data_IF_098297539229
#
_entry.id   IF_098297539229
#
_cell.length_a   1.000
_cell.length_b   1.000
_cell.length_c   1.000
_cell.angle_alpha   90.00
_cell.angle_beta   90.00
_cell.angle_gamma   90.00
#
_symmetry.space_group_name_H-M   'P 1'
#
loop_
_entity.id
_entity.type
_entity.pdbx_description
1 polymer ?
#
# COMPACT_ATOMS: atom_id res chain seq x y z
N UNK A 1 -10.15 41.32 63.33
CA UNK A 1 -8.53 41.83 63.48
C UNK A 1 -7.85 41.38 61.63
N UNK A 2 -7.77 42.73 61.04
CA UNK A 2 -7.36 42.84 59.64
C UNK A 2 -6.02 41.95 59.49
N UNK A 3 -6.31 41.10 58.15
CA UNK A 3 -5.17 41.87 57.74
C UNK A 3 -5.19 41.37 56.11
N UNK A 4 -4.82 42.39 55.18
CA UNK A 4 -4.96 42.34 53.95
C UNK A 4 -3.61 41.97 53.49
N UNK A 5 -3.84 40.99 51.83
CA UNK A 5 -1.98 41.19 51.34
C UNK A 5 -2.29 40.52 49.45
N UNK A 6 -2.70 41.57 49.03
CA UNK A 6 -2.63 41.72 47.11
C UNK A 6 -1.26 40.65 47.14
N UNK A 7 -1.39 40.23 46.03
CA UNK A 7 -0.20 39.32 44.91
C UNK A 7 -0.58 39.27 43.88
N UNK A 8 -0.71 40.05 42.15
CA UNK A 8 -1.10 39.35 41.18
C UNK A 8 -0.01 38.41 41.19
N UNK A 9 -0.15 37.19 40.48
CA UNK A 9 0.95 36.75 39.52
C UNK A 9 0.32 36.60 37.99
N UNK A 10 1.04 37.38 37.12
CA UNK A 10 0.90 37.65 35.55
C UNK A 10 1.57 35.99 35.33
N UNK A 11 0.74 35.52 35.11
CA UNK A 11 1.07 34.10 34.15
C UNK A 11 1.16 34.28 32.34
N UNK A 12 2.04 34.49 32.16
CA UNK A 12 2.81 34.74 30.47
C UNK A 12 2.37 33.46 30.12
N UNK A 13 0.91 33.63 29.03
CA UNK A 13 0.74 32.58 27.59
C UNK A 13 1.15 32.38 26.90
N UNK A 14 2.69 31.51 27.13
CA UNK A 14 3.14 31.00 25.53
C UNK A 14 2.28 30.28 25.09
N UNK A 15 1.83 31.16 23.50
CA UNK A 15 1.17 30.18 22.09
C UNK A 15 2.49 29.82 21.96
N UNK A 16 2.64 28.65 21.89
CA UNK A 16 3.31 27.78 21.08
C UNK A 16 2.79 27.17 20.08
N UNK A 17 2.57 28.32 18.50
CA UNK A 17 2.46 27.76 17.56
C UNK A 17 3.28 27.25 16.81
N UNK A 18 3.10 25.83 17.38
CA UNK A 18 4.08 24.59 16.22
C UNK A 18 2.88 24.88 15.07
N UNK A 19 3.03 25.33 14.33
CA UNK A 19 3.36 25.02 12.60
C UNK A 19 3.63 23.18 12.43
N UNK A 20 3.54 22.12 12.87
CA UNK A 20 4.11 20.93 12.61
C UNK A 20 3.66 20.74 10.92
N UNK A 21 4.97 21.15 10.48
CA UNK A 21 4.72 20.21 8.82
C UNK A 21 4.71 19.13 9.09
N UNK A 22 3.89 18.49 9.38
CA UNK A 22 3.50 16.99 9.30
C UNK A 22 2.70 16.60 8.07
N UNK A 23 3.55 16.43 7.29
CA UNK A 23 3.20 15.29 6.24
C UNK A 23 2.22 15.02 5.74
N UNK A 24 1.81 15.93 4.54
CA UNK A 24 0.76 16.03 3.75
C UNK A 24 0.15 15.06 3.30
N UNK A 25 0.50 14.06 3.14
CA UNK A 25 0.11 12.82 2.28
C UNK A 25 -1.48 12.33 3.01
N UNK A 26 -1.91 12.80 3.91
CA UNK A 26 -2.65 11.64 4.52
C UNK A 26 -4.12 11.56 4.31
N UNK A 27 -4.97 13.22 3.83
CA UNK A 27 -6.03 13.12 3.62
C UNK A 27 -6.32 13.78 2.44
N UNK A 28 -5.93 14.91 2.09
CA UNK A 28 -5.94 15.18 0.27
C UNK A 28 -5.29 14.49 -0.82
N UNK A 29 -4.27 13.49 -0.15
CA UNK A 29 -4.30 12.63 -1.32
C UNK A 29 -5.17 11.47 -1.62
N UNK A 30 -6.00 11.05 -0.17
CA UNK A 30 -6.81 10.10 -0.77
C UNK A 30 -8.50 10.84 -1.06
N UNK A 31 -8.54 12.13 -0.62
CA UNK A 31 -9.52 13.12 -1.32
C UNK A 31 -9.63 13.02 -2.56
N UNK A 32 -8.49 13.24 -3.38
CA UNK A 32 -7.98 13.38 -4.93
C UNK A 32 -8.28 12.06 -5.11
N UNK A 33 -7.88 10.83 -4.88
CA UNK A 33 -7.67 9.53 -5.06
C UNK A 33 -9.22 9.34 -5.29
N UNK A 34 -10.11 9.46 -4.43
CA UNK A 34 -11.79 8.94 -4.53
C UNK A 34 -12.81 9.83 -5.56
N UNK A 35 -12.29 11.35 -5.51
CA UNK A 35 -12.68 12.01 -6.66
C UNK A 35 -12.40 11.56 -7.81
N UNK A 36 -11.28 11.01 -7.98
CA UNK A 36 -10.86 10.70 -9.32
C UNK A 36 -11.88 9.13 -9.75
N UNK A 37 -11.74 8.43 -8.40
CA UNK A 37 -12.75 7.47 -8.76
C UNK A 37 -13.88 7.44 -9.03
N UNK A 38 -14.42 8.39 -8.63
CA UNK A 38 -15.87 9.17 -9.16
C UNK A 38 -16.64 8.84 -10.31
N UNK A 39 -15.55 8.70 -10.97
CA UNK A 39 -15.97 8.48 -12.60
C UNK A 39 -16.01 6.93 -12.84
N UNK A 40 -15.80 6.29 -12.29
CA UNK A 40 -16.07 5.06 -12.73
C UNK A 40 -17.46 4.09 -11.39
N UNK A 41 -18.00 3.19 -12.10
CA UNK A 41 -19.26 2.25 -12.20
C UNK A 41 -18.73 1.85 -11.20
N UNK A 42 -17.62 1.39 -10.61
CA UNK A 42 -17.68 0.30 -9.43
C UNK A 42 -16.39 0.77 -8.72
N UNK A 43 -15.97 0.11 -7.47
CA UNK A 43 -15.22 0.81 -6.58
C UNK A 43 -13.71 0.24 -6.80
N UNK A 44 -14.26 -1.22 -7.43
CA UNK A 44 -12.28 -1.22 -8.40
C UNK A 44 -11.90 -0.67 -9.60
N UNK A 45 -12.73 0.58 -10.36
CA UNK A 45 -12.72 0.83 -11.10
C UNK A 45 -12.33 0.15 -12.48
N UNK A 46 -13.16 -1.28 -12.54
CA UNK A 46 -13.13 -1.71 -13.41
C UNK A 46 -13.92 -1.51 -14.73
N UNK A 47 -14.78 -0.17 -14.76
CA UNK A 47 -15.30 0.12 -15.68
C UNK A 47 -16.13 1.68 -15.63
N UNK A 48 -16.13 2.70 -16.81
CA UNK A 48 -16.18 3.63 -17.04
C UNK A 48 -17.99 3.72 -16.32
N UNK A 49 -18.73 5.34 -15.77
CA UNK A 49 -19.96 5.63 -15.78
C UNK A 49 -20.17 5.75 -17.15
N UNK A 50 -21.64 5.28 -17.79
CA UNK A 50 -22.38 5.69 -19.14
C UNK A 50 -22.12 7.18 -19.33
N UNK A 51 -21.99 7.78 -20.33
CA UNK A 51 -21.70 9.28 -21.32
C UNK A 51 -20.50 9.93 -20.22
N UNK A 52 -19.41 8.98 -19.78
CA UNK A 52 -18.22 9.85 -19.53
C UNK A 52 -17.40 10.23 -21.00
N UNK A 53 -17.04 11.15 -21.09
CA UNK A 53 -16.35 11.79 -22.36
C UNK A 53 -14.90 12.18 -22.02
N UNK A 54 -14.30 11.99 -22.96
CA UNK A 54 -12.84 12.46 -22.86
C UNK A 54 -12.32 13.36 -22.22
N UNK A 55 -12.95 14.46 -22.42
CA UNK A 55 -12.98 15.92 -22.21
C UNK A 55 -13.26 15.76 -20.11
N UNK A 56 -13.61 14.60 -19.56
CA UNK A 56 -13.96 15.02 -18.62
C UNK A 56 -12.75 13.94 -17.33
N UNK A 57 -12.20 13.23 -18.21
CA UNK A 57 -10.80 12.08 -18.13
C UNK A 57 -9.54 13.26 -18.42
N UNK A 58 -9.78 14.18 -19.16
CA UNK A 58 -8.26 15.19 -19.10
C UNK A 58 -8.49 15.96 -17.43
N UNK A 59 -9.24 15.96 -16.79
CA UNK A 59 -9.71 16.46 -15.63
C UNK A 59 -8.92 16.02 -14.59
N UNK A 60 -8.55 14.61 -14.80
CA UNK A 60 -8.04 13.60 -13.52
C UNK A 60 -7.25 14.35 -13.21
N UNK A 61 -7.03 14.41 -12.18
CA UNK A 61 -5.38 14.65 -11.26
C UNK A 61 -4.24 13.69 -11.52
N UNK A 62 -4.91 12.84 -11.21
CA UNK A 62 -3.86 11.41 -10.68
C UNK A 62 -3.63 10.76 -12.47
N UNK A 63 -2.19 11.20 -12.63
CA UNK A 63 -1.71 10.31 -14.04
C UNK A 63 -2.21 8.88 -14.64
N UNK A 64 -1.98 8.14 -13.45
CA UNK A 64 -2.46 6.25 -13.95
C UNK A 64 -3.80 6.19 -13.55
N UNK A 65 -4.89 6.90 -13.24
CA UNK A 65 -6.11 7.04 -13.05
C UNK A 65 -6.89 7.37 -14.38
N UNK A 66 -5.98 8.13 -15.04
CA UNK A 66 -6.02 8.99 -15.77
C UNK A 66 -6.23 8.06 -16.96
N UNK A 67 -4.91 7.65 -17.05
CA UNK A 67 -4.13 6.79 -18.26
C UNK A 67 -5.37 5.67 -18.34
N UNK A 68 -5.26 4.51 -16.79
CA UNK A 68 -6.67 3.72 -16.81
C UNK A 68 -8.45 4.40 -17.89
N UNK A 69 -8.31 5.18 -17.12
CA UNK A 69 -9.83 6.35 -17.67
C UNK A 69 -9.77 5.87 -19.31
N UNK A 70 -8.81 6.42 -19.76
CA UNK A 70 -8.10 6.45 -21.10
C UNK A 70 -8.92 5.26 -21.82
N UNK A 71 -7.85 4.19 -21.47
CA UNK A 71 -7.56 2.71 -21.70
C UNK A 71 -9.03 2.34 -21.82
N UNK A 72 -10.17 2.28 -20.77
CA UNK A 72 -11.46 1.82 -20.57
C UNK A 72 -11.81 2.33 -21.95
N UNK A 73 -11.89 4.20 -22.38
CA UNK A 73 -12.69 4.35 -22.66
C UNK A 73 -12.29 3.97 -24.21
N UNK A 74 -11.73 3.88 -24.48
CA UNK A 74 -10.80 3.28 -26.42
C UNK A 74 -10.99 2.01 -26.48
N UNK A 75 -11.98 1.07 -25.12
CA UNK A 75 -12.21 -0.54 -25.04
C UNK A 75 -10.82 -1.00 -25.11
N UNK A 76 -9.89 -0.74 -24.66
CA UNK A 76 -8.72 -1.28 -24.41
C UNK A 76 -8.87 -1.77 -22.88
N UNK A 77 -9.00 -3.22 -22.77
CA UNK A 77 -8.84 -3.70 -21.20
C UNK A 77 -7.82 -4.61 -21.03
N UNK A 78 -6.71 -3.82 -20.76
CA UNK A 78 -5.41 -4.73 -20.80
C UNK A 78 -5.58 -5.14 -19.14
N UNK A 79 -6.41 -5.33 -18.47
CA UNK A 79 -6.20 -5.76 -17.04
C UNK A 79 -5.64 -6.73 -16.32
N UNK A 80 -5.65 -7.57 -17.37
CA UNK A 80 -5.59 -9.13 -17.12
C UNK A 80 -4.22 -9.09 -16.13
N UNK A 81 -3.21 -8.21 -15.85
CA UNK A 81 -2.10 -8.23 -14.43
C UNK A 81 -2.51 -7.04 -13.78
N UNK A 82 -2.94 -6.91 -13.88
CA UNK A 82 -3.50 -5.55 -13.25
C UNK A 82 -4.43 -5.35 -12.05
N UNK A 83 -5.40 -5.66 -12.51
CA UNK A 83 -6.69 -6.61 -11.89
C UNK A 83 -6.76 -8.12 -11.88
N UNK A 84 -6.36 -8.67 -10.40
CA UNK A 84 -6.65 -10.36 -10.11
C UNK A 84 -6.99 -10.52 -8.96
N UNK A 85 -7.05 -11.80 -8.48
CA UNK A 85 -7.63 -12.59 -7.40
C UNK A 85 -6.59 -13.14 -6.72
N UNK A 86 -6.26 -12.91 -4.87
CA UNK A 86 -5.46 -13.51 -4.89
C UNK A 86 -5.64 -14.38 -3.62
N UNK A 87 -5.26 -15.38 -3.34
CA UNK A 87 -6.06 -16.76 -1.89
C UNK A 87 -4.47 -16.82 -1.27
N UNK A 88 -5.28 -16.99 0.31
CA UNK A 88 -4.19 -17.33 1.09
C UNK A 88 -3.72 -18.51 1.08
N UNK A 89 -2.40 -18.62 0.77
CA UNK A 89 -1.55 -19.82 1.48
C UNK A 89 -1.31 -20.04 3.02
N UNK A 90 -0.99 -21.42 3.28
CA UNK A 90 -0.42 -21.51 4.66
C UNK A 90 0.46 -21.16 4.88
N UNK A 91 0.36 -20.63 5.91
CA UNK A 91 1.75 -19.92 6.74
C UNK A 91 3.08 -20.41 6.69
N UNK A 92 4.44 -19.83 6.08
CA UNK A 92 5.27 -20.73 6.05
C UNK A 92 5.57 -21.58 6.89
N UNK A 93 5.51 -20.59 8.71
CA UNK A 93 5.89 -20.70 9.78
C UNK A 93 5.12 -22.32 10.16
N UNK A 94 3.93 -22.49 9.77
CA UNK A 94 3.28 -23.68 9.86
C UNK A 94 3.57 -24.47 8.90
N UNK A 95 4.06 -24.50 7.86
CA UNK A 95 5.02 -25.00 6.79
C UNK A 95 5.94 -26.22 7.24
N UNK A 96 6.53 -25.05 7.60
CA UNK A 96 8.08 -25.12 8.03
C UNK A 96 8.49 -26.35 9.41
N UNK A 97 7.21 -25.66 10.09
CA UNK A 97 6.96 -27.13 11.55
C UNK A 97 6.29 -27.83 11.27
N UNK A 98 4.95 -28.54 10.09
CA UNK A 98 5.25 -29.53 9.67
C UNK A 98 6.04 -30.41 8.97
N UNK A 99 6.68 -29.79 8.11
CA UNK A 99 7.61 -30.33 7.45
C UNK A 99 8.71 -30.57 8.34
N UNK A 100 9.13 -30.28 9.67
CA UNK A 100 10.49 -30.34 10.60
C UNK A 100 11.70 -29.76 9.57
N UNK A 101 11.36 -28.80 9.14
CA UNK A 101 12.37 -27.45 8.18
C UNK A 101 12.69 -26.31 8.79
N UNK A 102 11.85 -25.69 9.76
CA UNK A 102 12.06 -24.41 10.24
C UNK A 102 11.94 -23.27 9.33
N UNK A 103 12.64 -22.22 9.40
CA UNK A 103 12.11 -20.99 8.50
C UNK A 103 12.67 -21.14 7.28
N UNK A 104 11.99 -22.43 6.43
CA UNK A 104 13.12 -22.44 5.46
C UNK A 104 11.89 -22.22 3.93
N UNK A 105 10.09 -22.00 4.06
CA UNK A 105 9.75 -21.51 2.68
C UNK A 105 10.13 -20.07 2.64
N UNK A 106 9.53 -19.95 1.20
CA UNK A 106 8.82 -18.34 0.64
C UNK A 106 8.38 -17.97 1.08
N UNK A 107 8.40 -16.52 1.77
CA UNK A 107 7.17 -15.68 2.46
C UNK A 107 6.97 -14.82 1.26
N UNK A 108 7.36 -14.66 -0.03
CA UNK A 108 6.88 -14.10 -1.11
C UNK A 108 5.98 -14.82 -2.14
N UNK A 109 5.01 -14.88 -2.16
CA UNK A 109 3.88 -15.73 -2.75
C UNK A 109 2.80 -15.16 -3.33
N UNK A 110 2.22 -15.30 -4.47
CA UNK A 110 0.84 -14.42 -5.07
C UNK A 110 1.54 -13.58 -5.92
N UNK A 111 2.55 -13.78 -6.31
CA UNK A 111 3.36 -13.06 -7.60
C UNK A 111 2.46 -12.38 -8.37
N UNK A 112 2.92 -10.58 -8.81
CA UNK A 112 1.52 -10.16 -9.14
C UNK A 112 1.98 -9.48 -10.76
N UNK A 113 3.05 -10.16 -10.59
CA UNK A 113 3.42 -9.29 -12.27
C UNK A 113 3.49 -8.09 -12.12
N UNK A 114 3.08 -7.26 -11.25
CA UNK A 114 3.29 -5.78 -11.04
C UNK A 114 4.45 -5.32 -10.98
N UNK A 115 4.88 -4.28 -11.92
CA UNK A 115 6.17 -3.54 -11.10
C UNK A 115 6.16 -2.39 -10.78
N UNK A 116 6.53 -1.69 -9.91
CA UNK A 116 6.10 -0.38 -9.23
C UNK A 116 7.39 0.18 -9.47
N UNK A 117 7.75 1.45 -10.07
CA UNK A 117 8.60 2.17 -9.90
C UNK A 117 8.66 3.07 -8.47
N UNK A 118 9.80 3.68 -8.67
CA UNK A 118 9.72 5.20 -7.56
C UNK A 118 8.44 6.25 -8.14
N UNK A 119 7.72 6.30 -6.89
CA UNK A 119 6.60 7.54 -6.95
C UNK A 119 5.74 6.98 -6.12
N UNK A 120 4.44 7.59 -6.63
CA UNK A 120 2.99 7.48 -5.64
C UNK A 120 2.53 6.24 -6.74
N UNK A 121 1.71 5.76 -6.06
CA UNK A 121 0.58 4.39 -6.90
C UNK A 121 -0.10 4.37 -5.92
N UNK A 122 -1.11 4.14 -6.29
CA UNK A 122 -2.71 3.71 -5.83
C UNK A 122 -2.98 2.03 -5.81
N UNK A 123 -3.56 1.62 -5.29
CA UNK A 123 -3.63 0.03 -5.24
C UNK A 123 -5.08 0.14 -4.61
N UNK A 124 -5.80 -0.82 -5.46
CA UNK A 124 -7.53 -0.39 -4.85
C UNK A 124 -7.42 -2.41 -4.22
N UNK A 125 -8.37 -2.68 -3.46
CA UNK A 125 -8.09 -4.08 -2.59
C UNK A 125 -9.52 -4.12 -2.14
N UNK A 126 -9.83 -5.04 -2.69
CA UNK A 126 -11.69 -5.68 -2.03
C UNK A 126 -11.45 -6.99 -1.53
N UNK A 127 -12.72 -6.95 -0.35
CA UNK A 127 -12.69 -8.58 0.39
C UNK A 127 -11.49 -9.06 1.50
N UNK A 128 -11.12 -8.03 2.03
CA UNK A 128 -9.92 -8.56 3.24
C UNK A 128 -11.42 -8.67 4.29
N UNK A 129 -11.37 -9.46 5.07
CA UNK A 129 -12.41 -10.06 5.78
C UNK A 129 -11.92 -9.16 6.93
N UNK A 130 -12.49 -9.33 8.14
CA UNK A 130 -11.76 -8.91 9.63
C UNK A 130 -11.04 -9.15 10.19
N UNK A 131 -10.01 -8.35 10.96
CA UNK A 131 -8.75 -9.37 11.64
C UNK A 131 -7.87 -10.43 10.49
N UNK A 132 -8.17 -10.04 9.34
CA UNK A 132 -6.88 -10.59 8.05
C UNK A 132 -6.01 -9.53 8.05
N UNK A 133 -4.81 -10.30 8.04
CA UNK A 133 -3.35 -9.24 7.90
C UNK A 133 -3.26 -9.78 6.55
N UNK A 134 -3.25 -9.06 5.50
CA UNK A 134 -2.66 -8.42 4.15
C UNK A 134 -1.62 -7.38 3.48
N UNK A 135 -0.71 -7.59 3.30
CA UNK A 135 0.63 -7.24 3.22
C UNK A 135 0.81 -6.40 1.70
N UNK A 136 1.06 -5.61 1.05
CA UNK A 136 2.45 -5.33 -0.27
C UNK A 136 3.25 -5.48 0.23
N UNK A 137 4.26 -6.72 -0.47
CA UNK A 137 5.76 -6.55 -0.53
C UNK A 137 6.60 -5.80 -1.86
N UNK A 138 7.31 -5.42 -1.58
CA UNK A 138 8.28 -4.72 -2.44
C UNK A 138 9.93 -5.04 -2.27
N UNK A 139 10.75 -6.00 -2.14
CA UNK A 139 11.43 -6.50 -2.40
C UNK A 139 12.75 -5.78 -3.30
N UNK A 140 13.76 -5.65 -2.59
CA UNK A 140 14.84 -5.20 -3.42
C UNK A 140 15.76 -6.19 -3.78
N UNK A 141 15.27 -6.48 -4.90
CA UNK A 141 15.76 -7.58 -5.53
C UNK A 141 17.25 -7.34 -5.90
N UNK A 142 17.66 -6.35 -6.44
CA UNK A 142 18.74 -5.18 -7.35
C UNK A 142 19.81 -5.39 -6.21
N UNK A 143 19.74 -5.47 -4.07
CA UNK A 143 20.70 -4.59 -3.44
C UNK A 143 21.61 -6.16 -3.28
N UNK A 144 22.72 -5.10 -2.86
CA UNK A 144 24.05 -5.71 -3.14
C UNK A 144 24.48 -6.00 -1.48
N UNK A 145 25.40 -7.03 -0.62
CA UNK A 145 26.22 -6.80 0.04
C UNK A 145 26.72 -5.58 0.14
N UNK A 146 26.81 -4.97 1.34
CA UNK A 146 27.77 -3.40 1.02
C UNK A 146 29.66 -4.36 0.76
N UNK A 147 29.70 -5.29 1.44
CA UNK A 147 31.04 -6.12 1.27
C UNK A 147 30.80 -7.62 0.92
N UNK A 148 31.18 -7.95 -0.46
CA UNK A 148 30.73 -8.91 -0.92
C UNK A 148 31.79 -9.65 -0.82
N UNK A 149 33.00 -9.62 -0.67
CA UNK A 149 33.79 -10.59 0.09
C UNK A 149 33.84 -11.06 1.71
N UNK A 150 32.73 -10.72 2.40
CA UNK A 150 32.54 -10.73 3.65
C UNK A 150 31.14 -11.05 3.95
N UNK A 151 30.36 -11.39 3.16
CA UNK A 151 28.59 -11.13 3.00
C UNK A 151 27.98 -11.56 4.60
N UNK A 152 29.00 -12.68 5.35
CA UNK A 152 28.62 -12.31 6.85
C UNK A 152 28.49 -11.11 7.48
N UNK A 153 29.51 -10.42 7.56
CA UNK A 153 29.08 -9.01 7.77
C UNK A 153 28.00 -7.87 7.46
N UNK A 154 27.07 -8.42 6.48
CA UNK A 154 26.28 -7.49 6.55
C UNK A 154 25.32 -6.75 7.57
N UNK A 155 25.80 -5.33 8.06
CA UNK A 155 24.54 -4.79 9.20
C UNK A 155 23.43 -5.13 9.01
N UNK A 156 22.37 -5.32 7.93
CA UNK A 156 21.49 -5.49 7.34
C UNK A 156 20.84 -6.84 7.01
N UNK A 157 21.86 -7.69 7.68
CA UNK A 157 21.56 -9.14 7.50
C UNK A 157 21.60 -10.05 6.04
N UNK A 158 21.51 -11.18 6.41
CA UNK A 158 21.38 -12.19 4.95
C UNK A 158 20.03 -11.72 4.24
N UNK A 159 18.98 -11.26 5.18
CA UNK A 159 17.42 -11.59 4.62
C UNK A 159 17.37 -10.11 3.00
N UNK A 160 16.30 -10.72 2.46
CA UNK A 160 15.58 -9.57 1.06
C UNK A 160 15.37 -8.72 2.02
N UNK A 161 16.10 -7.61 1.52
CA UNK A 161 15.22 -6.12 2.11
C UNK A 161 14.39 -5.85 1.59
N UNK A 162 13.29 -5.18 1.99
CA UNK A 162 12.22 -5.26 1.53
C UNK A 162 10.96 -3.96 2.15
N UNK A 163 10.21 -3.78 1.46
CA UNK A 163 9.18 -2.51 1.98
C UNK A 163 8.14 -3.80 2.09
N UNK A 164 6.93 -3.17 3.52
CA UNK A 164 5.86 -3.52 3.67
C UNK A 164 4.70 -2.72 4.17
N UNK A 165 3.63 -2.98 3.06
CA UNK A 165 2.68 -1.73 3.02
C UNK A 165 1.50 -2.86 3.79
N UNK A 166 1.02 -2.30 5.02
CA UNK A 166 -0.32 -3.17 5.49
C UNK A 166 -1.81 -2.64 4.45
N UNK A 167 -2.27 -3.79 4.13
CA UNK A 167 -3.56 -3.34 2.79
C UNK A 167 -5.00 -3.30 3.96
N UNK A 168 -5.43 -2.44 3.03
CA UNK A 168 -7.16 -2.47 3.49
C UNK A 168 -8.07 -2.41 2.13
N UNK A 169 -9.64 -2.74 2.68
CA UNK A 169 -10.36 -2.56 1.70
C UNK A 169 -10.36 -0.92 1.06
N UNK A 170 -10.66 -0.62 -0.27
CA UNK A 170 -10.60 0.62 -0.92
C UNK A 170 -8.97 1.00 -1.18
N UNK A 171 -8.70 2.54 -0.84
CA UNK A 171 -7.64 2.48 -1.64
C UNK A 171 -6.50 2.73 -0.66
N UNK A 172 -5.42 2.27 -1.47
CA UNK A 172 -4.20 2.06 -0.67
C UNK A 172 -2.80 3.39 -1.81
N UNK A 173 -2.75 3.86 -0.71
CA UNK A 173 -1.23 4.92 -1.19
C UNK A 173 0.04 4.63 -1.14
N UNK A 174 0.75 4.17 -2.07
CA UNK A 174 1.76 2.94 -1.85
C UNK A 174 2.84 4.56 -2.51
N UNK A 175 3.90 4.90 -1.45
CA UNK A 175 5.03 5.42 -2.25
C UNK A 175 6.29 4.96 -1.38
N UNK A 176 7.14 4.40 -2.91
CA UNK A 176 8.48 4.45 -3.16
C UNK A 176 9.49 5.28 -3.49
N UNK A 177 10.17 5.74 -2.21
CA UNK A 177 11.29 6.56 -2.44
C UNK A 177 12.73 5.96 -2.97
N UNK A 178 13.08 4.89 -2.50
CA UNK A 178 14.31 4.48 -2.63
C UNK A 178 14.67 3.28 -3.75
N UNK A 179 13.51 2.81 -3.60
CA UNK A 179 13.76 2.04 -5.20
C UNK A 179 12.67 1.17 -5.51
N UNK A 180 12.49 1.16 -7.02
CA UNK A 180 10.95 0.33 -7.61
C UNK A 180 11.51 -1.47 -7.74
N UNK A 181 10.69 -2.05 -7.62
CA UNK A 181 10.55 -3.21 -8.00
C UNK A 181 9.22 -4.42 -8.19
N UNK A 182 9.33 -5.77 -8.07
CA UNK A 182 8.23 -5.79 -8.12
C UNK A 182 7.43 -6.02 -6.84
N UNK A 183 5.73 -6.50 -7.55
CA UNK A 183 4.87 -6.35 -5.92
C UNK A 183 4.57 -7.82 -6.01
N UNK A 184 4.24 -8.30 -4.42
CA UNK A 184 3.91 -9.41 -3.93
C UNK A 184 2.65 -9.40 -3.46
N UNK A 185 1.78 -10.21 -2.98
CA UNK A 185 0.84 -10.35 -2.19
C UNK A 185 1.10 -11.12 -1.28
N UNK A 186 1.41 -10.28 0.31
CA UNK A 186 1.66 -11.41 1.71
C UNK A 186 0.31 -11.46 2.06
N UNK A 187 -0.55 -12.87 1.47
CA UNK A 187 -1.83 -13.31 2.36
C UNK A 187 -1.77 -14.80 2.73
N UNK A 188 -1.28 -15.16 3.87
CA UNK A 188 -1.02 -16.15 4.73
C UNK A 188 -1.96 -16.46 6.08
N UNK A 189 -2.58 -17.85 5.96
CA UNK A 189 -3.26 -18.02 7.13
C UNK A 189 -3.15 -19.49 7.68
N UNK A 190 -3.50 -19.53 8.53
CA UNK A 190 -3.39 -21.20 9.34
C UNK A 190 -4.51 -22.24 9.05
N UNK A 191 -5.62 -21.59 7.98
CA UNK A 191 -6.39 -22.46 7.11
C UNK A 191 -7.09 -21.65 6.05
N UNK A 192 -6.06 -21.81 5.06
CA UNK A 192 -5.72 -21.29 3.78
C UNK A 192 -7.47 -21.19 3.07
N UNK A 193 -8.03 -22.78 3.15
CA UNK A 193 -9.03 -23.45 2.51
C UNK A 193 -9.96 -22.59 3.25
N UNK A 194 -10.15 -22.21 4.20
CA UNK A 194 -11.80 -21.77 5.08
C UNK A 194 -11.22 -19.91 4.73
N UNK A 195 -10.46 -19.59 3.99
CA UNK A 195 -10.13 -18.00 3.41
C UNK A 195 -10.94 -17.40 2.05
N UNK A 196 -11.73 -16.41 2.08
CA UNK A 196 -11.91 -16.02 0.86
C UNK A 196 -10.86 -15.20 0.19
N UNK A 197 -10.76 -15.30 -1.19
CA UNK A 197 -9.48 -14.53 -2.43
C UNK A 197 -10.24 -13.08 -2.10
N UNK A 198 -8.98 -12.43 -1.69
CA UNK A 198 -8.75 -11.17 -2.44
C UNK A 198 -8.76 -10.54 -3.53
N UNK A 199 -9.23 -9.17 -3.95
CA UNK A 199 -9.43 -8.85 -5.40
C UNK A 199 -8.41 -7.45 -4.75
N UNK A 200 -7.66 -7.30 -6.33
CA UNK A 200 -6.59 -5.73 -5.95
C UNK A 200 -6.47 -5.64 -7.30
N UNK A 201 -6.67 -4.44 -7.20
CA UNK A 201 -6.53 -3.42 -8.54
C UNK A 201 -4.81 -2.53 -8.28
N UNK A 202 -4.14 -2.68 -9.49
CA UNK A 202 -3.04 -1.70 -9.22
C UNK A 202 -2.67 -0.72 -10.47
#
# INVERSE_FOLDING_TARGET
>A
MNFIMNKTFLTLAISCLLTGSALGQSAQDFKDAYENLSIFQDAMATKLKPGIKKKQIEQLKDPALKQLALDLLNGKNDNQYKLASYKAYLSPNVLGNMLSIGDGYSKYENVTGVYLPKGKHIIIVDGIEEGKDVKLLVPNWMRKAPNPEEPTKDPKGWGIEKKEFELKNGVNIIELKDFGSLAYISYFSYEPEKEKPITVNF
#
